data_IF_869229665375
#
_entry.id   IF_869229665375
#
_cell.length_a   1.000
_cell.length_b   1.000
_cell.length_c   1.000
_cell.angle_alpha   90.00
_cell.angle_beta   90.00
_cell.angle_gamma   90.00
#
_symmetry.space_group_name_H-M   'P 1'
#
loop_
_entity.id
_entity.type
_entity.pdbx_description
1 polymer ?
#
# COMPACT_ATOMS: atom_id res chain seq x y z
N UNK A 1 0.31 1.34 20.13
CA UNK A 1 0.25 0.99 18.48
C UNK A 1 -1.88 1.22 18.44
N UNK A 2 -1.81 2.47 17.39
CA UNK A 2 -3.24 2.24 16.65
C UNK A 2 -3.73 1.22 15.48
N UNK A 3 -4.52 1.11 15.22
CA UNK A 3 -4.91 0.32 14.19
C UNK A 3 -4.33 0.85 12.67
N UNK A 4 -4.04 1.79 12.86
CA UNK A 4 -3.02 2.40 11.25
C UNK A 4 -1.25 1.85 11.50
N UNK A 5 -1.49 1.28 12.18
CA UNK A 5 0.06 0.79 12.42
C UNK A 5 0.45 -0.67 11.75
N UNK A 6 -0.58 -1.59 11.71
CA UNK A 6 -0.98 -2.45 10.53
C UNK A 6 -2.04 -2.34 9.33
N UNK A 7 -1.71 -2.90 8.70
CA UNK A 7 -2.27 -2.84 7.04
C UNK A 7 -2.22 -3.71 6.20
N UNK A 8 -3.75 -4.94 5.91
CA UNK A 8 -3.26 -5.94 4.86
C UNK A 8 -3.83 -5.74 3.37
N UNK A 9 -3.06 -6.15 2.48
CA UNK A 9 -2.99 -6.28 1.21
C UNK A 9 -4.93 -5.94 0.61
N UNK A 10 -5.30 -6.91 1.40
CA UNK A 10 -7.11 -6.89 0.94
C UNK A 10 -7.37 -5.06 1.24
N UNK A 11 -6.98 -4.61 2.38
CA UNK A 11 -7.69 -3.11 2.73
C UNK A 11 -6.77 -2.29 1.60
N UNK A 12 -5.48 -2.95 1.32
CA UNK A 12 -5.15 -1.61 0.12
C UNK A 12 -5.79 -1.62 -1.19
N UNK A 13 -6.21 -2.93 -1.70
CA UNK A 13 -6.83 -2.72 -2.63
C UNK A 13 -7.91 -2.61 -2.81
N UNK A 14 -8.97 -2.85 -1.55
CA UNK A 14 -9.79 -2.21 -1.78
C UNK A 14 -10.22 -0.69 -1.56
N UNK A 15 -9.38 -0.16 -1.11
CA UNK A 15 -8.71 1.59 -1.13
C UNK A 15 -9.05 1.71 -2.58
N UNK A 16 -7.85 0.98 -2.87
CA UNK A 16 -7.42 1.38 -4.80
C UNK A 16 -8.24 1.39 -5.62
N UNK A 17 -9.42 0.14 -5.21
CA UNK A 17 -10.74 -0.20 -6.09
C UNK A 17 -12.08 0.75 -5.97
N UNK A 18 -12.05 1.52 -4.53
CA UNK A 18 -13.02 2.24 -4.00
C UNK A 18 -12.68 3.60 -5.09
N UNK A 19 -11.48 4.28 -5.13
CA UNK A 19 -10.86 5.04 -5.50
C UNK A 19 -11.49 5.58 -7.07
N UNK A 20 -11.06 3.94 -7.49
CA UNK A 20 -11.41 4.17 -9.03
C UNK A 20 -12.73 4.11 -9.46
N UNK A 21 -13.23 3.37 -8.71
CA UNK A 21 -15.04 3.51 -8.76
C UNK A 21 -15.65 4.85 -8.38
N UNK A 22 -14.27 5.90 -7.71
CA UNK A 22 -15.53 7.38 -7.49
C UNK A 22 -14.51 8.13 -8.91
N UNK A 23 -14.13 7.42 -9.83
CA UNK A 23 -13.47 8.40 -10.44
C UNK A 23 -12.21 9.33 -10.30
N UNK A 24 -11.53 8.62 -9.41
CA UNK A 24 -10.12 9.69 -8.59
C UNK A 24 -8.44 8.80 -10.08
N UNK A 25 -9.26 8.17 -10.09
CA UNK A 25 -7.98 7.97 -11.66
C UNK A 25 -8.56 8.88 -13.04
N UNK A 26 -9.51 9.26 -13.00
CA UNK A 26 -9.83 10.22 -14.41
C UNK A 26 -10.13 8.85 -15.76
N UNK A 27 -10.67 7.40 -15.53
CA UNK A 27 -11.03 6.67 -15.91
C UNK A 27 -9.81 6.21 -16.56
N UNK A 28 -8.59 6.50 -16.48
CA UNK A 28 -7.10 4.85 -16.59
C UNK A 28 -7.58 4.04 -16.04
N UNK A 29 -6.74 3.18 -16.83
CA UNK A 29 -6.41 1.87 -16.16
C UNK A 29 -6.27 1.61 -14.77
N UNK A 30 -6.66 0.99 -13.58
CA UNK A 30 -5.78 0.80 -12.21
C UNK A 30 -4.58 -0.35 -12.58
N UNK A 31 -3.56 -0.28 -12.06
CA UNK A 31 -2.24 -1.27 -12.53
C UNK A 31 -1.87 -1.11 -10.54
N UNK A 32 -1.39 -2.39 -10.83
CA UNK A 32 -0.27 -3.04 -9.41
C UNK A 32 0.60 -1.63 -9.17
N UNK A 33 1.73 -1.32 -9.98
CA UNK A 33 2.36 0.13 -10.49
C UNK A 33 2.09 0.65 -11.36
N UNK A 34 1.85 2.04 -11.02
CA UNK A 34 1.81 2.60 -9.14
C UNK A 34 1.10 2.69 -8.15
N UNK A 35 -0.34 2.03 -9.03
CA UNK A 35 -1.38 2.32 -7.59
C UNK A 35 -1.50 1.81 -6.65
N UNK A 36 -1.54 0.36 -6.44
CA UNK A 36 -0.83 -0.31 -5.36
C UNK A 36 0.34 0.19 -4.69
N UNK A 37 1.56 -0.14 -5.54
CA UNK A 37 2.58 0.70 -4.68
C UNK A 37 2.36 1.78 -4.05
N UNK A 38 1.73 2.81 -4.52
CA UNK A 38 1.54 4.20 -4.46
C UNK A 38 0.51 4.01 -3.26
N UNK A 39 -0.27 3.56 -2.74
CA UNK A 39 -0.96 3.24 -1.85
C UNK A 39 -0.37 2.57 -0.41
N UNK A 40 0.48 1.91 -0.64
CA UNK A 40 1.41 1.01 -0.14
C UNK A 40 2.19 2.00 1.01
N UNK A 41 3.17 2.82 -0.14
CA UNK A 41 3.77 3.92 0.62
C UNK A 41 3.31 4.64 1.01
N UNK A 42 1.97 5.60 0.67
CA UNK A 42 1.06 6.18 1.42
C UNK A 42 1.04 5.63 2.81
N UNK A 43 0.60 4.69 3.39
CA UNK A 43 0.06 4.04 4.62
C UNK A 43 1.44 4.29 5.44
N UNK A 44 2.66 3.62 4.54
CA UNK A 44 3.91 3.73 5.39
C UNK A 44 4.13 5.16 6.44
N UNK A 45 4.16 6.08 4.98
CA UNK A 45 4.68 7.85 5.76
C UNK A 45 3.34 8.05 6.57
N UNK A 46 2.42 7.52 6.42
CA UNK A 46 1.27 7.91 7.18
C UNK A 46 1.35 7.40 8.73
N UNK A 47 2.00 6.06 8.51
CA UNK A 47 2.34 5.21 10.15
C UNK A 47 3.41 5.90 10.57
N UNK A 48 4.68 6.33 10.10
CA UNK A 48 5.50 6.91 10.48
C UNK A 48 5.20 7.97 10.93
N UNK A 49 4.43 9.12 10.82
CA UNK A 49 4.57 10.54 11.66
C UNK A 49 5.16 11.29 11.24
N UNK A 50 5.73 11.52 12.54
CA UNK A 50 6.47 12.84 12.48
C UNK A 50 7.61 12.13 13.20
N UNK A 51 8.32 10.53 13.29
CA UNK A 51 8.95 9.75 13.69
C UNK A 51 10.43 10.09 12.93
N UNK A 52 11.49 10.33 13.72
CA UNK A 52 12.72 10.42 12.86
C UNK A 52 13.19 8.80 12.29
N UNK A 53 12.69 7.69 12.72
CA UNK A 53 13.15 6.80 12.21
C UNK A 53 11.71 5.54 11.59
N UNK A 54 11.29 5.46 11.24
CA UNK A 54 9.74 4.40 11.35
C UNK A 54 10.15 2.87 10.71
N UNK A 55 10.18 1.62 11.37
CA UNK A 55 10.70 0.66 11.30
C UNK A 55 9.40 -0.17 10.63
N UNK A 56 9.28 -0.73 9.51
CA UNK A 56 8.46 -1.35 8.47
C UNK A 56 8.43 -2.45 8.57
N UNK A 57 7.92 -4.12 9.12
CA UNK A 57 7.66 -5.01 8.93
C UNK A 57 6.80 -5.62 7.67
N UNK A 58 7.48 -6.47 6.84
CA UNK A 58 6.64 -6.97 5.36
C UNK A 58 6.64 -8.57 6.10
N UNK A 59 4.89 -8.42 6.47
CA UNK A 59 4.41 -10.08 6.59
C UNK A 59 5.12 -10.68 4.87
N UNK A 60 5.58 -12.69 5.12
CA UNK A 60 5.09 -13.26 3.86
C UNK A 60 6.47 -13.79 4.01
N UNK A 61 7.19 -14.38 3.02
CA UNK A 61 8.30 -14.54 2.16
C UNK A 61 8.71 -14.10 0.89
N UNK A 62 10.02 -13.51 1.30
CA UNK A 62 10.56 -13.55 -0.44
C UNK A 62 10.22 -14.30 -1.40
N UNK A 63 9.57 -13.91 -2.70
CA UNK A 63 9.96 -14.60 -3.53
C UNK A 63 8.19 -15.14 -4.30
N UNK A 64 7.31 -15.14 -2.91
CA UNK A 64 5.73 -15.31 -2.53
C UNK A 64 5.18 -13.93 -3.91
N UNK A 65 4.11 -14.54 -4.64
CA UNK A 65 3.64 -13.84 -5.07
C UNK A 65 2.58 -12.69 -5.09
N UNK A 66 2.36 -13.03 -3.27
CA UNK A 66 1.85 -11.68 -3.05
C UNK A 66 2.76 -10.65 -2.45
N UNK A 67 4.00 -11.06 -2.19
CA UNK A 67 4.93 -9.77 -1.29
C UNK A 67 5.40 -8.95 -2.43
N UNK A 68 5.47 -9.89 -3.97
CA UNK A 68 6.03 -8.59 -4.59
C UNK A 68 5.46 -7.31 -4.38
N UNK A 69 3.84 -6.45 -4.04
CA UNK A 69 3.77 -5.29 -4.72
C UNK A 69 4.78 -4.63 -3.41
N UNK A 70 5.41 -5.23 -2.46
CA UNK A 70 5.90 -4.83 -1.28
C UNK A 70 7.17 -4.55 -1.88
N UNK A 71 7.79 -4.86 -2.93
CA UNK A 71 9.38 -5.07 -2.81
C UNK A 71 9.64 -4.23 -4.55
N UNK A 72 8.79 -4.43 -5.17
CA UNK A 72 8.85 -3.70 -6.71
C UNK A 72 8.95 -2.44 -6.14
N UNK A 73 8.65 -1.40 -5.49
CA UNK A 73 8.90 -0.13 -5.34
C UNK A 73 9.04 0.63 -4.11
N UNK A 74 8.96 -0.31 -3.18
CA UNK A 74 9.33 0.53 -1.85
C UNK A 74 9.91 1.33 -1.40
#
# INVERSE_FOLDING_TARGET
MTSSNNFTTGQVYETVLRNERKGEYLGGTVQVIPHITDEIKRRIIKGASNSDIAIVEIGGTVGDIESKPFFLKL
#
